data_IF_673858008038
#
_entry.id   IF_673858008038
#
_cell.length_a   1.000
_cell.length_b   1.000
_cell.length_c   1.000
_cell.angle_alpha   90.00
_cell.angle_beta   90.00
_cell.angle_gamma   90.00
#
_symmetry.space_group_name_H-M   'P 1'
#
loop_
_entity.id
_entity.type
_entity.pdbx_description
1 polymer ?
#
# COMPACT_ATOMS: atom_id res chain seq x y z
N UNK A 1 5.97 17.11 9.94
CA UNK A 1 4.97 16.82 8.81
C UNK A 1 4.56 15.24 8.96
N UNK A 2 3.10 14.97 8.97
CA UNK A 2 2.55 13.78 9.45
C UNK A 2 1.72 12.93 7.73
N UNK A 3 2.35 11.99 7.39
CA UNK A 3 1.35 11.46 6.22
C UNK A 3 0.60 10.14 6.81
N UNK A 4 -0.04 9.66 5.84
CA UNK A 4 -1.05 8.95 6.17
C UNK A 4 -1.28 7.60 5.18
N UNK A 5 -1.72 6.74 5.39
CA UNK A 5 -1.88 5.60 3.94
C UNK A 5 -2.41 4.01 4.60
N UNK A 6 -3.69 4.22 4.02
CA UNK A 6 -4.11 2.66 4.43
C UNK A 6 -3.54 1.61 4.21
N UNK A 7 -3.99 0.06 4.89
CA UNK A 7 -2.97 -0.87 4.90
C UNK A 7 -4.18 -2.28 4.32
N UNK A 8 -3.42 -3.21 4.17
CA UNK A 8 -4.09 -4.33 3.70
C UNK A 8 -5.12 -4.06 2.20
N UNK A 9 -6.12 -5.17 1.88
CA UNK A 9 -6.58 -5.21 0.85
C UNK A 9 -8.01 -5.77 1.40
N UNK A 10 -8.97 -4.59 0.48
CA UNK A 10 -10.31 -4.74 0.63
C UNK A 10 -11.46 -5.80 -0.07
N UNK A 11 -11.73 -6.18 0.78
CA UNK A 11 -13.09 -7.76 0.08
C UNK A 11 -14.62 -7.40 0.44
N UNK A 12 -15.11 -8.51 -0.09
CA UNK A 12 -17.18 -7.97 0.21
C UNK A 12 -16.99 -9.47 0.90
N UNK A 13 -17.20 -9.60 2.16
CA UNK A 13 -18.32 -10.86 2.72
C UNK A 13 -19.60 -10.53 2.61
N UNK A 14 -20.14 -12.01 2.02
CA UNK A 14 -21.38 -11.93 2.19
C UNK A 14 -22.03 -12.98 3.42
N UNK A 15 -23.03 -12.26 4.17
CA UNK A 15 -23.38 -12.73 5.03
C UNK A 15 -24.39 -13.47 5.17
N UNK A 16 -25.16 -14.48 6.09
CA UNK A 16 -25.93 -15.51 6.20
C UNK A 16 -27.35 -15.07 5.42
N UNK A 17 -27.81 -13.66 5.40
CA UNK A 17 -28.84 -12.89 5.25
C UNK A 17 -28.55 -12.37 3.88
N UNK A 18 -27.38 -12.80 3.20
CA UNK A 18 -27.39 -12.39 1.43
C UNK A 18 -27.11 -10.64 1.71
N UNK A 19 -26.62 -10.23 2.96
CA UNK A 19 -25.80 -8.85 2.68
C UNK A 19 -24.51 -8.86 2.77
N UNK A 20 -24.16 -7.65 1.71
CA UNK A 20 -22.80 -7.64 1.23
C UNK A 20 -21.80 -6.77 2.19
N UNK A 21 -20.85 -7.19 3.41
CA UNK A 21 -20.23 -6.15 3.92
C UNK A 21 -19.23 -6.27 3.99
N UNK A 22 -18.56 -4.72 3.86
CA UNK A 22 -17.11 -4.04 3.12
C UNK A 22 -15.68 -4.99 4.93
N UNK A 23 -15.00 -5.47 4.25
CA UNK A 23 -14.01 -5.72 5.02
C UNK A 23 -12.66 -5.30 4.83
N UNK A 24 -11.83 -5.07 5.31
CA UNK A 24 -10.50 -5.53 5.37
C UNK A 24 -9.64 -6.39 5.61
N UNK A 25 -8.66 -7.10 5.16
CA UNK A 25 -7.99 -8.37 5.45
C UNK A 25 -6.10 -7.91 5.40
N UNK A 26 -6.13 -8.05 6.54
CA UNK A 26 -4.30 -7.63 6.52
C UNK A 26 -3.32 -8.93 7.25
N UNK A 27 -2.65 -9.61 6.40
CA UNK A 27 -2.45 -10.87 6.83
C UNK A 27 -3.46 -11.71 6.47
N UNK A 28 -3.42 -12.06 8.41
CA UNK A 28 -4.82 -13.39 7.69
C UNK A 28 -5.83 -12.92 8.72
N UNK A 29 -5.65 -11.97 9.45
CA UNK A 29 -6.84 -11.15 9.97
C UNK A 29 -7.58 -10.30 9.27
N UNK A 30 -9.22 -10.68 9.48
CA UNK A 30 -10.37 -9.65 9.11
C UNK A 30 -10.99 -8.75 9.72
N UNK A 31 -11.34 -7.60 9.04
CA UNK A 31 -11.77 -6.24 9.92
C UNK A 31 -13.00 -5.96 8.81
N UNK A 32 -14.21 -5.93 10.21
CA UNK A 32 -15.47 -4.99 9.34
C UNK A 32 -15.09 -3.93 9.28
N UNK A 33 -15.92 -3.48 8.45
CA UNK A 33 -15.98 -1.57 8.63
C UNK A 33 -16.91 -1.22 8.40
N UNK A 34 -17.47 -0.19 9.45
CA UNK A 34 -18.46 0.36 9.24
C UNK A 34 -18.28 1.45 7.86
N UNK A 35 -19.13 2.62 7.96
CA UNK A 35 -19.51 3.31 6.57
C UNK A 35 -18.36 4.45 6.60
N UNK A 36 -18.11 4.76 7.93
CA UNK A 36 -17.27 5.82 7.48
C UNK A 36 -15.80 5.65 7.83
N UNK A 37 -15.58 4.41 8.37
CA UNK A 37 -14.01 3.48 8.58
C UNK A 37 -13.99 3.41 6.86
N UNK A 38 -15.32 2.44 6.54
CA UNK A 38 -14.81 2.47 4.86
C UNK A 38 -14.59 3.90 4.21
N UNK A 39 -15.15 4.45 4.24
CA UNK A 39 -14.91 6.07 3.32
C UNK A 39 -13.49 6.83 3.62
N UNK A 40 -13.23 6.63 4.94
CA UNK A 40 -11.44 6.86 5.53
C UNK A 40 -10.43 6.07 4.57
N UNK A 41 -10.64 5.08 4.72
CA UNK A 41 -9.70 3.92 4.49
C UNK A 41 -9.82 3.65 2.81
N UNK A 42 -11.06 3.97 2.15
CA UNK A 42 -11.10 3.97 0.81
C UNK A 42 -10.10 5.19 -0.15
N UNK A 43 -10.27 6.16 0.93
CA UNK A 43 -9.47 7.79 0.60
C UNK A 43 -8.10 7.33 0.69
N UNK A 44 -7.74 6.47 1.50
CA UNK A 44 -6.39 6.33 1.80
C UNK A 44 -5.50 5.29 1.06
N UNK A 45 -6.26 4.08 0.60
CA UNK A 45 -5.77 2.97 -0.18
C UNK A 45 -5.57 3.93 -1.14
N UNK A 46 -4.03 3.58 -1.84
CA UNK A 46 -3.31 3.94 -2.57
C UNK A 46 -3.17 5.50 -2.81
N UNK A 47 -3.41 6.00 -2.10
CA UNK A 47 -2.69 7.43 -1.69
C UNK A 47 -1.89 7.63 -0.27
N UNK A 48 -0.76 8.36 -0.22
CA UNK A 48 -0.72 9.19 0.96
C UNK A 48 -0.67 9.95 1.10
N UNK A 49 -1.41 10.47 2.17
CA UNK A 49 -2.16 11.92 2.22
C UNK A 49 -1.40 12.65 3.75
N UNK A 50 -1.62 14.00 3.65
CA UNK A 50 -1.23 14.70 4.67
C UNK A 50 -2.57 14.66 5.97
N UNK A 51 -2.60 15.51 6.50
CA UNK A 51 -3.52 15.17 7.57
C UNK A 51 -4.49 16.20 6.70
N UNK A 52 -4.07 17.38 6.38
CA UNK A 52 -5.56 18.24 5.94
C UNK A 52 -5.78 18.13 4.72
N UNK A 53 -4.85 17.53 3.63
CA UNK A 53 -5.73 16.41 2.49
C UNK A 53 -6.76 15.38 2.74
N UNK A 54 -6.72 14.69 4.20
CA UNK A 54 -7.48 13.41 4.62
C UNK A 54 -8.64 14.22 5.00
N UNK A 55 -8.78 15.47 5.74
CA UNK A 55 -9.91 15.83 6.00
C UNK A 55 -10.67 16.42 5.21
N UNK A 56 -9.20 17.31 4.11
CA UNK A 56 -10.74 18.08 3.10
C UNK A 56 -11.69 17.03 2.51
N UNK A 57 -11.23 16.05 1.88
CA UNK A 57 -11.30 14.54 1.19
C UNK A 57 -12.86 13.90 2.48
N UNK A 58 -12.15 13.86 3.46
CA UNK A 58 -13.49 13.30 4.40
C UNK A 58 -15.04 14.06 4.56
N UNK A 59 -14.67 15.71 4.71
CA UNK A 59 -15.70 16.47 4.89
C UNK A 59 -16.13 16.59 3.34
N UNK A 60 -15.54 16.43 2.16
CA UNK A 60 -15.80 16.27 1.14
C UNK A 60 -17.51 15.39 0.58
N UNK A 61 -16.53 14.30 1.06
CA UNK A 61 -17.41 12.96 1.16
C UNK A 61 -18.90 13.24 2.15
N UNK A 62 -18.77 14.27 3.06
CA UNK A 62 -19.99 13.91 4.19
C UNK A 62 -20.60 15.11 3.66
N UNK A 63 -20.12 15.95 2.82
CA UNK A 63 -21.33 17.01 2.23
C UNK A 63 -21.73 16.34 0.63
N UNK A 64 -21.09 15.45 0.28
CA UNK A 64 -21.57 14.34 -1.33
C UNK A 64 -22.51 13.39 -0.48
N UNK A 65 -22.40 13.27 0.26
CA UNK A 65 -23.13 11.94 1.19
C UNK A 65 -24.91 12.55 1.38
N UNK A 66 -25.02 13.58 2.14
CA UNK A 66 -25.71 13.78 2.81
C UNK A 66 -25.66 13.72 4.38
N UNK A 67 -24.81 12.91 4.76
CA UNK A 67 -25.05 12.16 6.05
C UNK A 67 -23.66 12.62 6.95
N UNK A 68 -23.88 13.15 7.94
CA UNK A 68 -23.44 13.93 9.00
C UNK A 68 -22.39 12.44 9.62
N UNK A 69 -21.12 12.40 9.54
CA UNK A 69 -20.40 11.51 10.88
C UNK A 69 -20.61 11.78 12.50
N UNK A 70 -21.34 10.53 13.19
CA UNK A 70 -20.99 10.96 14.41
C UNK A 70 -19.52 11.35 15.30
N UNK A 71 -18.34 11.16 14.25
CA UNK A 71 -17.38 11.19 14.89
C UNK A 71 -16.79 12.59 13.97
N UNK A 72 -15.65 12.76 14.56
CA UNK A 72 -14.66 14.14 13.74
C UNK A 72 -13.65 13.07 12.69
N UNK A 73 -13.02 13.96 11.88
CA UNK A 73 -11.91 12.90 10.92
C UNK A 73 -10.67 13.06 11.32
N UNK A 74 -10.26 12.93 13.10
CA UNK A 74 -9.48 13.16 13.35
C UNK A 74 -9.85 11.69 14.68
N UNK A 75 -11.15 11.45 15.21
CA UNK A 75 -11.25 10.44 15.67
C UNK A 75 -11.22 9.16 14.88
N UNK A 76 -11.56 9.54 13.67
CA UNK A 76 -12.05 8.24 13.00
C UNK A 76 -10.15 7.69 12.55
N UNK A 77 -9.67 8.60 12.14
CA UNK A 77 -8.12 8.52 11.87
C UNK A 77 -7.33 7.78 12.64
N UNK A 78 -7.69 8.54 14.19
CA UNK A 78 -7.12 7.67 15.50
C UNK A 78 -7.83 5.97 15.96
N UNK A 79 -8.98 6.08 15.33
CA UNK A 79 -9.51 4.64 16.00
C UNK A 79 -8.93 3.41 14.47
N UNK A 80 -8.61 4.32 13.41
CA UNK A 80 -8.05 3.34 12.45
C UNK A 80 -6.44 2.80 12.63
N UNK A 81 -6.32 3.88 13.33
CA UNK A 81 -4.89 3.52 13.48
C UNK A 81 -4.38 2.30 14.75
N UNK A 82 -5.03 2.78 15.92
CA UNK A 82 -5.40 1.96 16.89
C UNK A 82 -5.58 0.52 16.34
N UNK A 83 -7.10 0.54 15.35
CA UNK A 83 -7.00 -1.11 14.61
C UNK A 83 -6.07 -2.03 13.51
N UNK A 84 -4.83 -1.09 13.82
CA UNK A 84 -4.40 -1.41 12.76
C UNK A 84 -4.81 -1.21 11.15
N UNK A 85 -5.49 -0.53 10.64
CA UNK A 85 -6.11 -0.21 9.13
C UNK A 85 -5.79 0.68 8.38
N UNK A 86 -4.57 2.18 9.22
CA UNK A 86 -3.65 2.32 8.79
C UNK A 86 -2.21 2.88 9.06
N UNK A 87 -1.06 3.17 8.31
CA UNK A 87 0.32 3.46 8.56
C UNK A 87 -0.41 4.94 8.88
N UNK A 88 0.87 5.79 9.91
CA UNK A 88 1.40 6.69 9.99
C UNK A 88 2.82 7.16 9.98
N UNK A 89 3.33 7.75 9.24
CA UNK A 89 4.82 8.41 9.32
C UNK A 89 4.64 9.66 9.89
N UNK A 90 6.03 10.20 11.07
CA UNK A 90 5.93 11.58 11.09
C UNK A 90 7.85 11.76 10.93
N UNK A 91 8.08 12.82 10.13
CA UNK A 91 9.26 13.29 10.44
C UNK A 91 9.32 15.15 9.85
N UNK A 92 10.77 15.41 10.36
CA UNK A 92 11.38 17.08 10.04
C UNK A 92 10.67 17.32 8.37
N UNK A 93 10.77 15.98 7.46
CA UNK A 93 11.22 16.54 5.73
C UNK A 93 10.30 15.74 5.46
N UNK A 94 9.33 16.09 4.06
CA UNK A 94 8.66 14.60 3.82
C UNK A 94 8.67 13.41 3.49
N UNK A 95 10.40 13.57 3.07
CA UNK A 95 11.04 12.49 2.72
C UNK A 95 11.26 11.62 4.26
N UNK A 96 11.58 12.25 5.18
CA UNK A 96 11.76 11.57 6.33
C UNK A 96 10.35 11.10 7.06
N UNK A 97 9.10 11.80 6.84
CA UNK A 97 7.87 11.34 7.05
C UNK A 97 7.42 9.93 6.28
N UNK A 98 7.95 10.22 4.91
CA UNK A 98 7.50 9.09 3.97
C UNK A 98 8.29 7.86 4.54
N UNK A 99 9.96 7.79 4.82
CA UNK A 99 10.49 6.45 5.57
C UNK A 99 10.27 6.12 6.61
N UNK A 100 9.65 7.29 7.94
CA UNK A 100 8.77 6.70 8.59
C UNK A 100 7.17 5.84 8.79
N UNK A 101 6.71 6.21 7.23
CA UNK A 101 5.56 5.45 7.03
C UNK A 101 5.63 4.21 6.62
N UNK A 102 6.46 4.19 5.41
CA UNK A 102 6.70 3.27 4.88
C UNK A 102 7.59 1.84 5.24
N UNK A 103 8.86 2.43 5.64
CA UNK A 103 9.95 1.16 5.98
C UNK A 103 9.48 -0.10 6.75
N UNK A 104 8.99 -0.32 7.72
CA UNK A 104 8.32 -1.18 8.24
C UNK A 104 7.39 -1.79 7.63
N UNK A 105 6.90 -1.28 6.53
CA UNK A 105 5.47 -1.83 5.71
C UNK A 105 6.14 -3.00 4.92
N UNK A 106 5.56 -4.13 5.25
CA UNK A 106 5.64 -5.50 3.92
C UNK A 106 4.93 -4.90 2.41
N UNK A 107 5.75 -5.19 1.60
CA UNK A 107 5.25 -4.71 -0.27
C UNK A 107 4.38 -5.99 -0.10
N UNK A 108 3.11 -5.75 -0.86
CA UNK A 108 2.79 -7.13 -1.48
C UNK A 108 2.51 -6.22 -2.98
N UNK A 109 2.77 -7.46 -3.97
CA UNK A 109 2.34 -7.15 -5.57
C UNK A 109 0.89 -7.19 -5.92
N UNK A 110 0.28 -6.19 -6.06
CA UNK A 110 -0.63 -6.66 -7.01
C UNK A 110 -0.26 -7.07 -8.37
N UNK A 111 -0.50 -8.52 -8.41
CA UNK A 111 -1.39 -9.52 -9.70
C UNK A 111 -2.60 -9.21 -10.51
N UNK A 112 -2.60 -8.01 -11.16
CA UNK A 112 -3.71 -7.90 -11.90
C UNK A 112 -4.19 -9.45 -12.89
N UNK A 113 -5.05 -10.24 -12.70
CA UNK A 113 -4.49 -11.54 -13.63
C UNK A 113 -4.43 -10.80 -15.26
N UNK A 114 -4.18 -11.37 -16.12
CA UNK A 114 -4.79 -11.42 -17.59
C UNK A 114 -6.27 -11.47 -17.87
N UNK A 115 -7.03 -12.37 -17.03
CA UNK A 115 -8.59 -12.14 -17.49
C UNK A 115 -9.08 -11.07 -16.42
N UNK A 116 -8.95 -10.87 -15.34
CA UNK A 116 -9.32 -9.39 -14.71
C UNK A 116 -9.18 -8.55 -15.84
N UNK A 117 -7.96 -8.07 -16.43
CA UNK A 117 -7.42 -6.78 -17.45
C UNK A 117 -8.39 -7.06 -18.57
N UNK A 118 -8.98 -8.34 -18.92
CA UNK A 118 -9.66 -8.23 -20.43
C UNK A 118 -10.99 -8.75 -19.87
N UNK A 119 -11.52 -8.95 -18.50
CA UNK A 119 -13.47 -8.57 -18.14
C UNK A 119 -13.27 -7.05 -17.90
N UNK A 120 -12.28 -6.30 -17.47
CA UNK A 120 -12.47 -4.64 -17.20
C UNK A 120 -12.78 -4.49 -18.42
N UNK A 121 -11.60 -4.78 -19.53
CA UNK A 121 -11.65 -3.95 -20.86
C UNK A 121 -12.98 -3.95 -21.62
N UNK A 122 -13.22 -5.13 -21.68
CA UNK A 122 -14.61 -6.07 -22.17
C UNK A 122 -15.54 -5.12 -21.55
N UNK A 123 -15.72 -4.58 -20.39
CA UNK A 123 -16.80 -4.05 -19.00
C UNK A 123 -16.95 -2.78 -19.71
N UNK A 124 -15.48 -2.01 -19.50
CA UNK A 124 -15.19 -0.48 -20.24
C UNK A 124 -16.19 -0.29 -21.72
N UNK A 125 -15.31 -1.24 -22.28
CA UNK A 125 -15.25 -0.45 -24.28
C UNK A 125 -16.98 -0.92 -24.23
N UNK A 126 -17.70 -2.08 -23.93
CA UNK A 126 -18.93 -2.45 -24.09
C UNK A 126 -20.39 -1.94 -23.38
N UNK A 127 -20.05 -1.90 -22.27
CA UNK A 127 -21.04 -1.64 -20.99
C UNK A 127 -21.06 -0.21 -20.91
N UNK A 128 -19.83 0.35 -20.80
CA UNK A 128 -19.60 2.12 -20.52
C UNK A 128 -19.58 3.08 -21.53
N UNK A 129 -18.83 1.95 -22.55
CA UNK A 129 -18.89 3.25 -23.63
C UNK A 129 -17.71 3.85 -24.43
N UNK A 130 -16.82 3.61 -23.49
CA UNK A 130 -15.25 3.82 -23.97
C UNK A 130 -14.82 3.69 -24.75
N UNK A 131 -14.30 4.70 -25.40
CA UNK A 131 -13.79 4.30 -26.63
C UNK A 131 -12.83 3.42 -26.97
N UNK A 132 -12.43 2.53 -27.56
CA UNK A 132 -11.30 1.39 -27.50
C UNK A 132 -9.99 1.91 -28.01
N UNK A 133 -9.48 3.24 -27.66
CA UNK A 133 -8.73 4.10 -28.14
C UNK A 133 -8.08 4.50 -26.24
N UNK A 134 -8.90 4.24 -25.37
CA UNK A 134 -8.87 4.57 -24.15
C UNK A 134 -9.18 3.07 -22.97
N UNK A 135 -9.84 2.61 -23.33
CA UNK A 135 -9.47 0.89 -23.24
C UNK A 135 -8.43 0.21 -23.26
N UNK A 136 -8.04 0.81 -24.39
CA UNK A 136 -6.39 -0.28 -24.52
C UNK A 136 -5.08 0.31 -23.33
N UNK A 137 -5.30 1.06 -23.08
CA UNK A 137 -4.42 1.85 -21.74
C UNK A 137 -4.63 1.20 -20.63
N UNK A 138 -5.52 -0.18 -20.39
CA UNK A 138 -5.70 -1.05 -19.43
C UNK A 138 -4.46 -2.15 -20.07
N UNK A 139 -3.88 -2.17 -21.13
CA UNK A 139 -2.88 -3.80 -21.51
C UNK A 139 -1.09 -2.94 -21.70
N UNK A 140 -1.53 -1.23 -21.67
CA UNK A 140 -0.32 -0.60 -21.44
C UNK A 140 0.65 -1.34 -20.83
N UNK A 141 1.69 -1.70 -21.04
CA UNK A 141 2.97 -2.27 -20.21
C UNK A 141 3.38 -0.37 -19.49
N UNK A 142 3.41 -0.37 -18.52
CA UNK A 142 4.16 0.83 -17.34
C UNK A 142 5.40 0.48 -17.94
N UNK A 143 5.83 1.62 -18.36
CA UNK A 143 7.50 1.70 -18.11
C UNK A 143 7.91 1.47 -17.32
N UNK A 144 8.54 0.58 -16.69
CA UNK A 144 9.22 0.48 -15.27
C UNK A 144 10.40 1.07 -15.43
N UNK A 145 10.75 1.83 -14.21
CA UNK A 145 12.45 1.83 -14.19
C UNK A 145 12.84 0.78 -13.54
N UNK A 146 14.16 0.95 -13.43
CA UNK A 146 14.67 -0.43 -13.15
C UNK A 146 14.63 -0.95 -11.72
N UNK A 147 14.56 0.02 -11.01
CA UNK A 147 14.65 -0.31 -9.50
C UNK A 147 13.12 -0.59 -9.58
N UNK A 148 11.87 -0.12 -10.05
CA UNK A 148 10.63 -0.86 -9.79
C UNK A 148 10.70 -2.01 -10.40
N UNK A 149 11.14 -2.37 -11.59
CA UNK A 149 11.42 -4.01 -11.89
C UNK A 149 12.20 -4.69 -10.84
N UNK A 150 13.29 -4.37 -10.05
CA UNK A 150 13.99 -4.82 -9.09
C UNK A 150 13.14 -5.13 -7.81
N UNK A 151 12.18 -4.14 -7.35
CA UNK A 151 11.34 -4.12 -6.42
C UNK A 151 10.20 -5.36 -6.41
N UNK A 152 9.56 -5.18 -7.64
CA UNK A 152 8.94 -6.04 -8.15
C UNK A 152 8.96 -7.63 -7.85
N UNK A 153 10.94 -7.47 -8.91
CA UNK A 153 11.06 -8.82 -9.03
C UNK A 153 11.09 -9.31 -7.69
N UNK A 154 11.73 -8.83 -6.35
CA UNK A 154 12.16 -9.23 -5.19
C UNK A 154 10.26 -9.76 -4.27
N UNK A 155 9.78 -8.71 -4.34
CA UNK A 155 8.72 -8.82 -3.59
C UNK A 155 7.39 -9.79 -4.07
N UNK A 156 8.21 -10.41 -5.27
CA UNK A 156 7.50 -11.78 -5.85
C UNK A 156 7.99 -12.86 -5.28
N UNK A 157 9.12 -13.09 -5.21
CA UNK A 157 9.52 -14.03 -4.65
C UNK A 157 9.41 -14.61 -3.08
N UNK A 158 9.23 -13.30 -1.81
CA UNK A 158 8.72 -13.27 -0.81
C UNK A 158 8.33 -12.05 -0.08
N UNK A 159 7.71 -12.25 1.12
CA UNK A 159 7.22 -10.90 1.60
C UNK A 159 8.68 -10.26 2.56
N UNK A 160 8.85 -8.76 1.79
CA UNK A 160 9.80 -8.00 2.20
C UNK A 160 9.27 -6.64 2.54
N UNK A 161 9.81 -6.52 3.52
CA UNK A 161 9.41 -4.83 4.14
C UNK A 161 10.15 -3.84 3.58
N UNK A 162 9.81 -2.32 3.08
CA UNK A 162 10.47 -1.45 2.50
C UNK A 162 11.89 -1.19 2.76
N UNK A 163 12.41 -1.60 4.26
CA UNK A 163 13.50 -1.75 4.97
C UNK A 163 14.46 -2.61 4.09
N UNK A 164 14.15 -4.12 4.46
CA UNK A 164 14.59 -5.08 3.62
C UNK A 164 14.58 -4.94 2.01
N UNK A 165 13.39 -4.04 1.44
CA UNK A 165 13.83 -4.07 -0.52
C UNK A 165 15.04 -2.92 -0.75
N UNK A 166 15.48 -2.15 0.70
CA UNK A 166 16.54 -0.92 0.71
C UNK A 166 17.59 -1.84 0.44
N UNK A 167 17.64 -2.49 2.00
CA UNK A 167 19.16 -3.39 1.92
C UNK A 167 19.39 -4.25 0.66
N UNK A 168 18.52 -4.64 0.40
CA UNK A 168 18.40 -5.91 -1.29
C UNK A 168 18.75 -4.94 -2.38
N UNK A 169 18.51 -3.75 -2.43
CA UNK A 169 18.88 -2.61 -3.58
C UNK A 169 20.49 -2.48 -3.55
N UNK A 170 20.86 -1.93 -2.24
CA UNK A 170 22.10 -1.64 -1.92
C UNK A 170 23.10 -2.24 -1.90
N UNK A 171 23.12 -3.69 -1.71
CA UNK A 171 23.87 -4.90 -1.49
C UNK A 171 23.77 -5.54 -2.90
N UNK A 172 23.11 -5.00 -3.81
CA UNK A 172 23.23 -6.33 -4.92
C UNK A 172 21.89 -7.49 -4.79
N UNK A 173 21.26 -7.33 -3.74
CA UNK A 173 20.92 -8.60 -3.63
C UNK A 173 19.36 -9.12 -4.60
N UNK A 174 19.36 -10.05 -5.44
CA UNK A 174 18.69 -10.83 -6.57
C UNK A 174 17.87 -11.77 -6.58
N UNK A 175 18.68 -12.58 -5.63
CA UNK A 175 17.34 -13.77 -4.72
C UNK A 175 17.32 -13.98 -3.69
N UNK A 176 16.06 -13.88 -3.21
CA UNK A 176 15.66 -14.40 -1.80
C UNK A 176 14.40 -15.52 -1.52
N UNK A 177 14.38 -16.15 -2.29
CA UNK A 177 13.32 -17.05 -2.83
C UNK A 177 13.18 -17.94 -1.94
N UNK A 178 13.83 -18.29 -0.76
CA UNK A 178 13.57 -19.04 0.59
C UNK A 178 14.27 -18.58 1.79
N UNK A 179 13.90 -18.61 3.02
CA UNK A 179 14.63 -18.20 4.45
C UNK A 179 15.64 -17.69 4.32
N UNK A 180 16.29 -19.49 4.21
CA UNK A 180 17.90 -19.37 4.25
C UNK A 180 18.58 -18.05 3.73
N UNK A 181 18.25 -17.77 2.16
CA UNK A 181 19.00 -16.71 1.47
C UNK A 181 18.42 -15.79 1.89
N UNK A 182 17.35 -15.98 2.28
CA UNK A 182 16.93 -14.24 2.94
C UNK A 182 17.93 -13.92 4.21
N UNK A 183 17.71 -14.80 5.02
CA UNK A 183 18.60 -14.62 6.33
C UNK A 183 20.03 -14.30 6.08
N UNK A 184 21.15 -15.23 5.16
CA UNK A 184 22.05 -14.98 4.76
C UNK A 184 22.54 -14.00 4.31
N UNK A 185 21.53 -13.15 3.44
CA UNK A 185 21.73 -11.79 2.98
C UNK A 185 21.58 -10.75 3.06
N UNK A 186 20.15 -10.96 4.17
CA UNK A 186 19.62 -9.67 4.65
C UNK A 186 20.26 -9.57 6.01
N UNK A 187 20.47 -10.42 7.14
CA UNK A 187 20.53 -11.00 8.36
C UNK A 187 21.58 -11.77 8.95
N UNK A 188 23.53 -11.93 8.07
CA UNK A 188 24.22 -11.88 7.96
C UNK A 188 25.03 -11.38 9.03
N UNK A 189 25.15 -9.75 9.27
CA UNK A 189 25.29 -9.49 10.22
C UNK A 189 25.33 -9.34 11.79
N UNK A 190 26.07 -8.69 12.78
CA UNK A 190 25.47 -8.99 14.29
C UNK A 190 24.19 -7.95 14.69
N UNK A 191 24.39 -6.85 13.81
CA UNK A 191 23.80 -5.57 14.07
C UNK A 191 22.53 -5.95 13.50
N UNK A 192 21.99 -6.39 12.24
CA UNK A 192 21.04 -6.29 11.60
C UNK A 192 19.63 -6.89 11.98
N UNK A 193 18.57 -6.47 12.25
CA UNK A 193 17.12 -7.35 12.90
C UNK A 193 16.14 -6.66 12.13
N UNK A 194 15.26 -7.73 12.03
CA UNK A 194 13.66 -6.88 11.16
C UNK A 194 13.34 -5.91 12.21
N UNK A 195 13.72 -5.37 13.22
CA UNK A 195 13.45 -4.03 13.90
C UNK A 195 13.65 -3.35 13.55
N UNK A 196 15.21 -2.92 13.13
CA UNK A 196 16.14 -2.04 12.91
C UNK A 196 16.41 -1.70 11.16
N UNK A 197 16.35 -2.72 10.61
CA UNK A 197 17.01 -3.01 9.50
C UNK A 197 16.51 -1.38 8.54
N UNK A 198 15.15 -0.78 8.37
CA UNK A 198 14.86 0.39 8.30
C UNK A 198 15.31 1.50 8.36
N UNK A 199 15.75 1.40 9.61
CA UNK A 199 16.60 2.86 10.43
C UNK A 199 18.11 2.73 10.03
N UNK A 200 18.96 1.22 9.97
CA UNK A 200 20.37 1.14 9.83
C UNK A 200 20.88 1.82 8.32
N UNK A 201 19.25 1.04 7.39
CA UNK A 201 19.80 1.34 5.50
C UNK A 201 18.85 2.65 5.32
N UNK A 202 18.31 3.88 6.22
CA UNK A 202 18.40 5.41 6.21
C UNK A 202 18.90 6.19 5.06
N UNK A 203 19.90 6.07 6.02
CA UNK A 203 20.95 7.36 5.22
C UNK A 203 21.70 6.57 3.81
N UNK A 204 21.78 5.41 3.22
CA UNK A 204 22.05 4.33 2.07
C UNK A 204 21.83 5.13 1.18
N UNK A 205 22.47 5.32 -0.38
CA UNK A 205 22.43 6.11 -1.46
C UNK A 205 20.89 5.18 -1.97
N UNK A 206 20.77 4.23 -1.83
CA UNK A 206 19.55 3.43 -2.46
C UNK A 206 18.06 3.52 -1.43
N UNK A 207 18.76 4.32 -0.49
CA UNK A 207 17.39 4.79 0.21
C UNK A 207 16.14 5.45 -0.66
N UNK A 208 16.92 6.41 -1.01
CA UNK A 208 16.07 7.62 -1.57
C UNK A 208 14.89 6.91 -2.82
N UNK A 209 16.06 6.19 -4.11
CA UNK A 209 15.25 5.70 -4.83
C UNK A 209 14.39 4.59 -4.90
N UNK A 210 15.06 4.22 -3.69
CA UNK A 210 13.61 2.68 -3.02
C UNK A 210 12.31 3.55 -2.95
N UNK A 211 12.39 4.49 -1.91
CA UNK A 211 11.05 4.81 -1.45
C UNK A 211 10.60 5.76 -2.67
N UNK A 212 10.88 6.11 -3.27
CA UNK A 212 9.98 7.16 -4.69
C UNK A 212 9.83 5.62 -5.55
N UNK A 213 10.14 4.79 -5.81
CA UNK A 213 10.12 3.61 -6.79
C UNK A 213 8.60 3.27 -6.08
N UNK A 214 9.19 2.52 -4.55
CA UNK A 214 7.95 1.86 -4.07
C UNK A 214 6.05 2.34 -4.04
N UNK A 215 6.91 4.05 -3.34
CA UNK A 215 5.81 5.33 -3.45
C UNK A 215 4.82 4.90 -4.84
N UNK A 216 5.58 5.71 -6.22
CA UNK A 216 5.29 5.36 -7.64
C UNK A 216 4.32 3.81 -8.19
N UNK A 217 5.11 2.82 -7.23
CA UNK A 217 4.60 1.79 -7.55
C UNK A 217 3.18 1.39 -6.55
N UNK A 218 3.08 2.13 -5.67
CA UNK A 218 1.54 2.01 -4.79
C UNK A 218 0.74 2.86 -5.03
N UNK A 219 1.23 4.25 -5.33
CA UNK A 219 -0.11 5.15 -6.14
C UNK A 219 -0.28 4.73 -7.28
N UNK A 220 0.57 3.99 -8.32
CA UNK A 220 0.18 3.33 -9.18
C UNK A 220 -0.80 1.87 -9.60
N UNK A 221 -1.02 1.72 -7.82
CA UNK A 221 -1.73 0.28 -7.72
C UNK A 221 -1.23 -0.92 -8.55
N UNK A 222 -0.11 -0.60 -8.54
CA UNK A 222 0.93 -2.07 -8.47
C UNK A 222 1.22 -3.12 -7.50
N UNK A 223 1.02 -1.94 -5.83
CA UNK A 223 1.19 -2.86 -4.98
C UNK A 223 0.34 -2.23 -3.95
N UNK A 224 0.50 -3.10 -3.05
CA UNK A 224 -0.52 -2.77 -1.29
C UNK A 224 0.62 -2.67 -0.07
N UNK A 225 0.06 -1.93 0.52
CA UNK A 225 0.92 -2.51 1.84
C UNK A 225 0.28 -3.45 3.10
N UNK A 226 1.20 -3.79 3.59
CA UNK A 226 0.65 -4.65 4.96
C UNK A 226 1.48 -4.33 6.04
N UNK A 227 1.17 -4.86 7.39
CA UNK A 227 1.90 -4.69 8.70
C UNK A 227 1.99 -6.41 9.00
N UNK A 228 2.89 -6.75 9.47
CA UNK A 228 3.05 -8.44 10.73
C UNK A 228 2.12 -7.76 11.93
N UNK A 229 1.22 -8.68 11.97
CA UNK A 229 0.00 -8.75 13.22
C UNK A 229 0.77 -8.75 14.26
#
# INVERSE_FOLDING_TARGET
MKLYTALGRYTMKETASGEKIPHVIIGDTTYELDLWEMIVWSSLIWNIYTYDEICQDFYKKEREAHILGDLSCDDYLKHMEQKGLIAVGEGVTGIDALHNLISGLYVIPVTANLFTKTAAFLHLTFIKGVPLRVSKHIYDKESRSTTEKKIVSLAKQTQLTVGELIKCVECGVTDVSNDEKLVDQLYNDDDTTYKNIGTLFRTCDSCHPVLEAVSTLYLNKNLIFEKCV
#
